data_IF_891303097063
#
_entry.id   IF_891303097063
#
_cell.length_a   1.000
_cell.length_b   1.000
_cell.length_c   1.000
_cell.angle_alpha   90.00
_cell.angle_beta   90.00
_cell.angle_gamma   90.00
#
_symmetry.space_group_name_H-M   'P 1'
#
loop_
_entity.id
_entity.type
_entity.pdbx_description
1 polymer ?
#
# COMPACT_ATOMS: atom_id res chain seq x y z
N UNK A 1 -12.02 32.18 21.71
CA UNK A 1 -12.25 30.66 20.51
C UNK A 1 -11.42 29.62 21.71
N UNK A 2 -12.43 28.81 22.15
CA UNK A 2 -11.59 27.78 22.55
C UNK A 2 -10.84 26.78 22.33
N UNK A 3 -10.09 26.50 22.68
CA UNK A 3 -8.67 25.10 21.85
C UNK A 3 -9.60 24.19 22.09
N UNK A 4 -9.84 23.72 21.15
CA UNK A 4 -10.81 22.26 20.76
C UNK A 4 -9.58 20.98 21.35
N UNK A 5 -9.99 20.17 22.32
CA UNK A 5 -9.08 18.95 23.10
C UNK A 5 -8.89 18.16 21.73
N UNK A 6 -7.50 17.90 21.64
CA UNK A 6 -7.73 16.79 20.46
C UNK A 6 -7.86 15.79 20.99
N UNK A 7 -8.41 14.55 22.15
CA UNK A 7 -8.76 13.57 22.29
C UNK A 7 -10.47 14.01 22.10
N UNK A 8 -11.16 15.16 22.31
CA UNK A 8 -12.72 15.04 21.59
C UNK A 8 -12.75 15.36 19.92
N UNK A 9 -11.66 15.17 19.35
CA UNK A 9 -11.42 15.16 17.81
C UNK A 9 -11.62 13.69 17.19
N UNK A 10 -12.91 13.50 16.47
CA UNK A 10 -13.07 12.41 15.34
C UNK A 10 -11.51 11.84 14.65
N UNK A 11 -11.30 10.47 14.00
CA UNK A 11 -10.68 9.85 14.32
C UNK A 11 -10.23 10.54 12.35
N UNK A 12 -11.34 10.95 11.84
CA UNK A 12 -11.42 11.79 10.64
C UNK A 12 -10.43 13.51 10.83
N UNK A 13 -11.11 13.97 11.84
CA UNK A 13 -10.40 14.97 12.37
C UNK A 13 -8.92 14.74 12.72
N UNK A 14 -8.32 13.53 13.20
CA UNK A 14 -7.04 13.28 13.16
C UNK A 14 -6.68 13.27 11.90
N UNK A 15 -7.03 12.35 11.36
CA UNK A 15 -6.79 12.18 9.67
C UNK A 15 -6.54 13.48 9.25
N UNK A 16 -7.34 14.51 8.57
CA UNK A 16 -7.00 15.50 7.92
C UNK A 16 -6.27 16.42 8.96
N UNK A 17 -6.29 16.96 10.33
CA UNK A 17 -5.15 17.74 11.11
C UNK A 17 -4.11 17.51 11.43
N UNK A 18 -3.65 16.28 11.26
CA UNK A 18 -2.42 15.23 11.80
C UNK A 18 -1.54 14.67 10.64
N UNK A 19 -2.14 13.66 10.23
CA UNK A 19 -1.28 12.75 9.64
C UNK A 19 -1.34 13.41 8.24
N UNK A 20 -2.72 13.90 7.23
CA UNK A 20 -2.61 14.29 5.79
C UNK A 20 -1.34 15.33 5.77
N UNK A 21 -1.30 16.27 6.88
CA UNK A 21 -0.55 17.74 6.89
C UNK A 21 0.85 17.19 7.09
N UNK A 22 1.37 15.75 8.04
CA UNK A 22 1.97 15.32 8.24
C UNK A 22 3.35 14.72 6.69
N UNK A 23 2.11 13.99 6.18
CA UNK A 23 2.89 13.11 4.93
C UNK A 23 3.16 14.43 4.07
N UNK A 24 2.05 15.48 3.56
CA UNK A 24 2.63 16.37 2.67
C UNK A 24 3.49 16.79 3.02
N UNK A 25 3.71 17.52 4.32
CA UNK A 25 5.30 17.43 4.91
C UNK A 25 6.56 16.66 4.73
N UNK A 26 6.11 15.54 4.39
CA UNK A 26 7.48 14.83 4.38
C UNK A 26 7.49 14.26 2.59
N UNK A 27 6.87 15.12 1.74
CA UNK A 27 7.25 15.60 0.64
C UNK A 27 6.20 14.34 -0.41
N UNK A 28 4.67 13.76 0.10
CA UNK A 28 3.93 12.92 -0.46
C UNK A 28 3.10 13.78 -1.06
N UNK A 29 2.77 13.56 -2.52
CA UNK A 29 1.76 14.22 -3.75
C UNK A 29 0.32 14.01 -3.01
N UNK A 30 -0.36 14.76 -2.69
CA UNK A 30 -1.94 14.80 -2.19
C UNK A 30 -2.36 13.88 -3.22
N UNK A 31 -2.44 14.53 -4.62
CA UNK A 31 -3.33 14.14 -5.75
C UNK A 31 -2.67 13.00 -6.25
N UNK A 32 -1.42 12.68 -6.16
CA UNK A 32 -0.74 11.24 -7.28
C UNK A 32 -0.34 10.29 -6.06
N UNK A 33 0.04 10.43 -5.10
CA UNK A 33 0.78 9.68 -4.08
C UNK A 33 -0.34 9.16 -2.57
N UNK A 34 -0.88 9.92 -2.55
CA UNK A 34 -1.58 9.72 -1.52
C UNK A 34 -3.23 9.32 -2.09
N UNK A 35 -3.53 8.40 -1.14
CA UNK A 35 -5.42 7.42 -1.50
C UNK A 35 -5.56 7.45 -0.30
N UNK A 36 -6.86 7.88 0.17
CA UNK A 36 -7.87 7.79 1.46
C UNK A 36 -8.84 7.08 1.37
N UNK A 37 -8.99 6.38 2.49
CA UNK A 37 -10.22 6.03 2.41
C UNK A 37 -10.41 4.30 1.35
N UNK A 38 -9.28 4.09 1.02
CA UNK A 38 -9.42 2.99 -0.17
C UNK A 38 -10.50 1.76 0.27
N UNK A 39 -11.16 1.19 -0.48
CA UNK A 39 -12.05 0.01 -0.24
C UNK A 39 -11.69 -1.06 -1.24
N UNK A 40 -11.72 -2.26 -0.12
CA UNK A 40 -11.25 -3.40 -0.94
C UNK A 40 -11.48 -4.87 -0.15
N UNK A 41 -11.49 -6.32 -0.51
CA UNK A 41 -12.07 -6.99 -0.47
C UNK A 41 -11.36 -8.10 0.05
N UNK A 42 -11.37 -8.69 1.10
CA UNK A 42 -10.56 -10.52 1.25
C UNK A 42 -10.32 -11.02 0.01
N UNK A 43 -10.71 -10.97 -1.25
CA UNK A 43 -10.26 -12.00 -1.85
C UNK A 43 -10.55 -13.10 -2.75
N UNK A 44 -11.37 -13.96 -1.17
CA UNK A 44 -11.60 -15.12 -1.62
C UNK A 44 -13.10 -15.07 -1.56
N UNK A 45 -13.26 -15.42 -2.47
CA UNK A 45 -14.73 -16.29 -3.23
C UNK A 45 -14.96 -17.59 -2.33
N UNK A 46 -16.09 -17.20 -1.48
CA UNK A 46 -16.57 -18.29 -0.79
C UNK A 46 -17.78 -19.25 -1.56
N UNK A 47 -17.44 -20.18 -2.09
CA UNK A 47 -18.57 -20.64 -2.65
C UNK A 47 -19.20 -21.80 -1.41
N UNK A 48 -20.46 -21.45 -0.93
CA UNK A 48 -21.38 -22.92 -0.41
C UNK A 48 -22.40 -22.85 -1.19
N UNK A 49 -22.25 -24.21 -1.85
CA UNK A 49 -23.47 -24.43 -3.05
C UNK A 49 -23.75 -23.71 -3.97
N UNK A 50 -24.97 -23.18 -4.20
CA UNK A 50 -25.06 -22.25 -4.92
C UNK A 50 -24.92 -21.02 -4.88
N UNK A 51 -24.61 -20.27 -3.73
CA UNK A 51 -24.29 -18.97 -3.04
C UNK A 51 -22.71 -18.77 -3.11
N UNK A 52 -22.47 -17.62 -4.14
CA UNK A 52 -20.89 -17.26 -4.35
C UNK A 52 -21.13 -15.64 -3.09
N UNK A 53 -20.35 -15.81 -2.19
CA UNK A 53 -20.40 -14.25 -1.20
C UNK A 53 -19.00 -14.28 -1.89
N UNK A 54 -18.42 -12.93 -1.81
CA UNK A 54 -16.94 -12.05 -1.82
C UNK A 54 -16.85 -11.91 -0.08
N UNK A 55 -15.84 -11.81 0.04
CA UNK A 55 -15.33 -11.73 1.05
C UNK A 55 -15.83 -10.20 1.75
N UNK A 56 -15.48 -10.37 3.30
CA UNK A 56 -16.04 -8.61 3.17
C UNK A 56 -15.48 -7.42 3.07
N UNK A 57 -16.09 -6.43 2.90
CA UNK A 57 -15.44 -5.58 2.16
C UNK A 57 -14.29 -4.50 3.63
N UNK A 58 -13.51 -4.86 3.36
CA UNK A 58 -12.28 -3.90 4.24
C UNK A 58 -12.69 -2.26 3.57
N UNK A 59 -12.01 -1.37 4.53
CA UNK A 59 -11.49 -0.06 3.99
C UNK A 59 -10.25 0.20 4.76
N UNK A 60 -9.27 0.79 3.80
CA UNK A 60 -7.91 1.48 4.55
C UNK A 60 -8.32 2.60 5.06
N UNK A 61 -7.55 3.51 5.79
CA UNK A 61 -7.61 4.84 5.82
C UNK A 61 -6.66 5.41 4.80
N UNK A 62 -5.20 5.49 4.43
CA UNK A 62 -4.20 6.06 4.09
C UNK A 62 -3.60 4.71 3.26
N UNK A 63 -3.49 4.36 2.01
CA UNK A 63 -2.29 3.89 0.91
C UNK A 63 -1.43 4.84 -0.02
N UNK A 64 -0.25 4.46 0.42
CA UNK A 64 0.91 5.61 -0.15
C UNK A 64 1.71 5.12 -1.36
N UNK A 65 1.79 5.64 -2.21
CA UNK A 65 2.06 4.83 -3.63
C UNK A 65 3.40 6.14 -3.97
N UNK A 66 4.75 5.17 -4.53
CA UNK A 66 5.43 5.83 -4.50
C UNK A 66 5.38 6.26 -6.27
N UNK A 67 4.95 5.28 -7.23
CA UNK A 67 4.44 5.38 -8.58
C UNK A 67 2.68 4.82 -8.39
N UNK A 68 1.85 5.09 -9.22
CA UNK A 68 0.52 4.43 -9.36
C UNK A 68 0.36 3.17 -9.15
N UNK A 69 1.28 2.09 -9.87
CA UNK A 69 1.50 0.76 -9.57
C UNK A 69 2.01 0.34 -8.39
N UNK A 70 2.76 1.20 -7.77
CA UNK A 70 4.09 0.97 -6.37
C UNK A 70 3.65 1.36 -5.13
N UNK A 71 2.52 0.79 -4.65
CA UNK A 71 1.77 0.67 -3.23
C UNK A 71 3.38 0.65 -2.29
N UNK A 72 3.43 1.77 -1.03
CA UNK A 72 4.65 1.24 -0.37
C UNK A 72 4.52 1.06 0.97
N UNK A 73 2.96 2.37 1.33
CA UNK A 73 3.02 2.10 2.65
C UNK A 73 1.05 2.03 3.05
N UNK A 74 1.07 1.62 4.44
CA UNK A 74 -0.39 1.37 4.88
C UNK A 74 -0.77 2.21 5.91
N UNK A 75 -1.46 2.96 5.91
CA UNK A 75 -1.88 3.98 7.53
C UNK A 75 -3.11 3.66 7.61
N UNK A 76 -3.06 3.02 9.25
CA UNK A 76 -4.58 3.05 10.03
C UNK A 76 -4.77 4.07 10.74
N UNK A 77 -5.86 5.11 11.34
CA UNK A 77 -5.64 5.86 11.83
C UNK A 77 -6.60 5.53 12.86
N UNK A 78 -6.46 6.23 14.36
CA UNK A 78 -7.26 6.10 15.82
C UNK A 78 -7.79 7.18 16.18
N UNK A 79 -8.49 7.42 17.20
CA UNK A 79 -9.22 8.73 17.52
C UNK A 79 -7.49 8.82 18.28
N UNK A 80 -7.50 10.60 19.56
CA UNK A 80 -6.84 10.29 20.17
C UNK A 80 -6.61 9.95 21.83
N UNK A 81 -7.43 9.33 21.86
CA UNK A 81 -7.97 8.28 22.90
C UNK A 81 -7.18 7.03 22.74
N UNK A 82 -7.01 6.62 21.63
CA UNK A 82 -6.05 5.46 21.39
C UNK A 82 -4.78 5.29 21.92
N UNK A 83 -3.52 4.30 21.86
CA UNK A 83 -2.50 4.36 22.14
C UNK A 83 -2.29 4.97 20.33
N UNK A 84 -1.16 5.34 20.21
CA UNK A 84 -0.57 5.36 18.93
C UNK A 84 -0.74 4.03 18.11
N UNK A 85 -0.27 2.83 18.60
CA UNK A 85 -0.26 1.46 17.68
C UNK A 85 -1.06 1.02 18.06
N UNK A 86 -2.32 1.38 18.42
CA UNK A 86 -3.73 0.60 18.34
C UNK A 86 -4.66 0.49 16.88
N UNK A 87 -4.10 0.97 16.14
CA UNK A 87 -4.56 0.58 14.24
C UNK A 87 -3.81 -0.52 14.10
N UNK A 88 -2.23 -0.72 14.49
CA UNK A 88 -1.04 -1.39 13.99
C UNK A 88 -1.32 -3.03 13.30
N UNK A 89 -2.19 -3.59 13.93
CA UNK A 89 -2.90 -4.95 13.98
C UNK A 89 -3.57 -4.84 12.74
N UNK A 90 -4.59 -4.32 12.47
CA UNK A 90 -5.72 -3.46 11.13
C UNK A 90 -4.71 -3.62 10.17
N UNK A 91 -3.34 -2.21 10.54
CA UNK A 91 -2.38 -2.27 9.34
C UNK A 91 -1.63 -3.01 8.55
N UNK A 92 -1.71 -4.07 9.52
CA UNK A 92 -0.55 -5.57 9.47
C UNK A 92 -1.39 -6.41 8.45
N UNK A 93 -2.51 -6.86 8.84
CA UNK A 93 -3.74 -7.17 8.08
C UNK A 93 -4.05 -6.83 6.78
N UNK A 94 -4.09 -5.63 6.55
CA UNK A 94 -4.30 -5.30 5.10
C UNK A 94 -3.25 -4.99 4.47
N UNK A 95 -2.02 -4.39 4.86
CA UNK A 95 -0.44 -4.87 4.12
C UNK A 95 -0.42 -5.92 4.10
N UNK A 96 -0.63 -7.07 4.45
CA UNK A 96 -0.60 -8.48 3.96
C UNK A 96 -1.51 -9.14 2.86
N UNK A 97 -2.78 -8.41 3.03
CA UNK A 97 -3.61 -8.82 1.77
C UNK A 97 -3.55 -7.58 0.66
N UNK A 98 -2.91 -6.74 0.85
CA UNK A 98 -2.48 -5.84 -0.84
C UNK A 98 -0.92 -6.64 -0.82
N UNK A 99 -0.61 -6.81 -0.17
CA UNK A 99 1.55 -7.00 -0.42
C UNK A 99 1.91 -5.54 -0.02
N UNK A 100 1.79 -4.86 0.47
CA UNK A 100 2.29 -3.37 1.21
C UNK A 100 3.25 -3.66 2.06
N UNK A 101 4.34 -3.21 1.65
CA UNK A 101 6.13 -3.42 2.19
C UNK A 101 5.73 -2.42 4.14
N UNK A 102 5.16 -1.64 3.46
CA UNK A 102 5.79 -0.27 5.10
C UNK A 102 4.00 -0.59 6.04
N UNK A 103 3.68 -1.02 7.08
CA UNK A 103 2.36 -0.36 8.11
C UNK A 103 2.36 0.44 8.89
N UNK A 104 1.96 1.42 9.36
CA UNK A 104 2.22 2.73 10.12
C UNK A 104 0.50 2.63 10.68
N UNK A 105 0.31 3.17 12.21
CA UNK A 105 -0.72 3.37 12.77
C UNK A 105 -0.80 4.60 13.37
N UNK A 106 -1.62 5.10 13.67
CA UNK A 106 -1.19 7.10 13.92
C UNK A 106 -3.01 7.36 15.04
N UNK A 107 -1.95 8.08 16.06
CA UNK A 107 -3.87 8.38 16.81
C UNK A 107 -3.49 10.04 16.65
N UNK A 108 -2.44 10.98 16.25
CA UNK A 108 -1.75 12.04 15.38
C UNK A 108 -1.21 12.43 16.69
N UNK A 109 -0.50 11.82 17.19
CA UNK A 109 0.63 12.26 18.12
C UNK A 109 2.16 11.58 17.70
N UNK A 110 2.22 10.67 16.88
CA UNK A 110 3.07 10.08 16.70
C UNK A 110 2.58 9.11 15.32
N UNK A 111 3.52 8.75 14.77
CA UNK A 111 3.37 7.18 13.80
C UNK A 111 4.23 5.96 14.93
N UNK A 112 3.36 4.82 14.94
CA UNK A 112 4.50 3.63 14.84
C UNK A 112 4.39 2.90 13.65
N UNK A 113 5.53 3.02 12.98
CA UNK A 113 6.05 2.34 11.99
C UNK A 113 6.31 0.69 12.63
N UNK A 114 5.69 -0.17 11.63
CA UNK A 114 6.39 -1.50 11.18
C UNK A 114 6.79 -2.11 9.81
N UNK A 115 8.02 -1.84 10.19
CA UNK A 115 8.68 -2.36 8.90
C UNK A 115 8.98 -3.80 8.41
N UNK A 116 8.22 -4.38 7.01
CA UNK A 116 7.34 -6.14 6.87
C UNK A 116 8.40 -6.63 6.29
N UNK A 117 9.77 -5.99 5.93
CA UNK A 117 11.12 -6.31 5.28
C UNK A 117 12.21 -6.50 6.10
N UNK A 118 12.04 -6.26 7.35
CA UNK A 118 12.92 -6.57 8.37
C UNK A 118 12.43 -8.39 8.59
N UNK A 119 13.75 -9.19 8.50
CA UNK A 119 12.98 -10.30 8.76
C UNK A 119 14.05 -10.59 9.65
N UNK A 120 15.07 -9.96 10.37
CA UNK A 120 15.67 -10.31 12.05
C UNK A 120 16.16 -8.38 12.49
N UNK A 121 15.85 -8.95 13.70
CA UNK A 121 16.08 -7.46 14.82
C UNK A 121 14.30 -6.38 14.94
N UNK A 122 14.70 -4.99 14.98
CA UNK A 122 13.63 -4.52 15.76
C UNK A 122 12.62 -3.70 14.08
N UNK A 123 11.52 -4.44 13.93
CA UNK A 123 10.74 -4.39 12.96
C UNK A 123 10.15 -2.87 13.38
N UNK A 124 9.75 -2.82 14.19
CA UNK A 124 8.43 -1.53 14.98
C UNK A 124 9.53 -0.50 15.51
N UNK A 125 9.24 0.79 15.10
CA UNK A 125 9.68 2.18 15.74
C UNK A 125 8.55 3.37 15.65
N UNK A 126 8.54 3.83 16.67
CA UNK A 126 7.92 5.05 16.84
C UNK A 126 8.63 6.62 16.56
N UNK A 127 8.04 6.98 15.39
CA UNK A 127 8.24 8.36 14.72
C UNK A 127 7.48 9.55 14.62
N UNK A 128 8.28 10.33 15.24
CA UNK A 128 7.35 12.23 15.47
C UNK A 128 6.53 12.50 14.26
N UNK A 129 5.45 12.81 14.01
CA UNK A 129 4.86 13.54 12.85
C UNK A 129 5.53 14.44 12.10
N UNK A 130 6.61 14.97 12.03
CA UNK A 130 7.38 15.60 11.60
C UNK A 130 8.51 14.89 11.28
N UNK A 131 8.69 13.99 10.87
CA UNK A 131 9.95 12.87 10.49
C UNK A 131 8.96 11.88 9.86
N UNK A 132 8.10 11.68 9.67
CA UNK A 132 7.32 10.67 8.69
C UNK A 132 8.06 10.32 7.26
N UNK A 133 8.57 8.93 6.79
CA UNK A 133 9.15 9.01 5.87
C UNK A 133 8.91 9.51 4.35
N UNK A 134 9.46 9.97 3.36
CA UNK A 134 9.69 10.56 2.29
C UNK A 134 9.17 9.24 1.23
N UNK A 135 8.38 10.13 0.37
CA UNK A 135 8.58 8.53 -0.55
C UNK A 135 9.89 8.46 -1.33
N UNK A 136 10.67 8.65 -1.74
CA UNK A 136 12.33 8.22 -1.84
C UNK A 136 13.10 7.76 -1.06
N UNK A 137 12.66 7.74 0.50
CA UNK A 137 13.58 6.91 1.81
C UNK A 137 12.69 5.32 1.61
N UNK A 138 11.55 5.39 1.77
CA UNK A 138 10.69 4.76 1.78
C UNK A 138 10.94 3.36 0.59
N UNK A 139 10.76 4.00 -0.76
CA UNK A 139 11.54 3.53 -2.04
C UNK A 139 12.75 2.95 -1.82
N UNK A 140 13.64 3.49 -1.52
CA UNK A 140 15.68 3.06 -1.27
C UNK A 140 15.19 2.41 -0.45
N UNK A 141 14.37 1.85 1.08
CA UNK A 141 14.18 0.72 1.72
C UNK A 141 13.85 -0.07 1.04
N UNK A 142 12.91 0.05 0.49
CA UNK A 142 12.46 -1.24 -0.15
C UNK A 142 13.08 -1.97 -1.56
N UNK A 143 13.89 -1.10 -1.77
CA UNK A 143 14.72 -1.38 -3.21
C UNK A 143 16.42 -2.23 -2.24
N UNK A 144 16.30 -1.75 -1.40
CA UNK A 144 17.85 -2.74 -0.83
C UNK A 144 17.28 -3.37 0.15
N UNK A 145 16.14 -3.89 0.58
CA UNK A 145 15.16 -5.06 1.64
C UNK A 145 15.24 -6.31 0.09
N UNK A 146 14.74 -5.57 -1.04
CA UNK A 146 14.79 -6.17 -2.25
C UNK A 146 15.75 -6.94 -2.98
N UNK A 147 16.74 -6.32 -3.04
CA UNK A 147 18.01 -6.17 -3.74
C UNK A 147 18.04 -5.67 -4.87
N UNK A 148 17.16 -4.55 -4.94
CA UNK A 148 16.82 -4.15 -6.63
C UNK A 148 18.32 -3.05 -6.44
N UNK A 149 18.84 -3.08 -7.92
CA UNK A 149 19.54 -2.46 -8.62
C UNK A 149 19.27 -1.48 -9.45
N UNK A 150 20.12 -0.42 -9.95
CA UNK A 150 19.35 0.68 -10.71
C UNK A 150 19.08 0.39 -12.27
N UNK A 151 19.49 -0.94 -12.83
CA UNK A 151 18.81 -1.55 -13.97
C UNK A 151 17.64 -1.83 -14.07
N UNK A 152 17.64 -2.70 -13.22
CA UNK A 152 16.38 -3.53 -12.55
C UNK A 152 15.00 -2.14 -12.00
N UNK A 153 15.56 -1.57 -11.00
CA UNK A 153 14.66 -0.53 -10.89
C UNK A 153 14.11 0.22 -11.90
N UNK A 154 14.53 0.47 -13.27
CA UNK A 154 13.86 1.27 -14.39
C UNK A 154 13.13 0.17 -14.98
N UNK A 155 13.22 -1.00 -15.03
CA UNK A 155 12.27 -2.66 -15.18
C UNK A 155 10.92 -2.31 -14.09
N UNK A 156 11.21 -2.53 -13.02
CA UNK A 156 10.38 -2.57 -11.76
C UNK A 156 9.51 -1.17 -11.40
N UNK A 157 10.06 -0.27 -11.73
CA UNK A 157 8.84 1.10 -11.66
C UNK A 157 8.29 1.62 -12.63
N UNK A 158 8.49 1.06 -13.93
CA UNK A 158 7.93 1.14 -15.13
C UNK A 158 5.92 1.00 -14.51
N UNK A 159 5.46 2.28 -15.08
CA UNK A 159 4.35 2.28 -15.18
C UNK A 159 3.05 1.29 -15.58
N UNK A 160 1.83 1.09 -15.71
CA UNK A 160 0.79 0.57 -16.04
C UNK A 160 0.63 0.96 -17.80
N UNK A 161 -0.17 0.45 -18.01
CA UNK A 161 -0.90 1.68 -19.58
C UNK A 161 -2.67 2.13 -19.08
N UNK A 162 -2.35 3.17 -18.71
CA UNK A 162 -3.77 3.69 -18.75
C UNK A 162 -3.95 4.28 -19.62
N UNK A 163 -5.55 3.87 -19.98
CA UNK A 163 -6.64 4.35 -21.00
C UNK A 163 -7.34 5.48 -19.95
N UNK A 164 -7.80 6.84 -20.63
CA UNK A 164 -8.18 7.67 -19.68
C UNK A 164 -9.73 7.37 -19.13
N UNK A 165 -10.42 6.77 -19.72
CA UNK A 165 -11.51 5.64 -18.83
C UNK A 165 -11.58 4.13 -18.66
N UNK A 166 -10.25 3.88 -18.74
CA UNK A 166 -10.09 2.52 -18.75
C UNK A 166 -9.82 1.88 -16.92
N UNK A 167 -9.75 0.51 -17.29
CA UNK A 167 -9.86 -0.13 -16.08
C UNK A 167 -8.29 -0.44 -15.49
N UNK A 168 -8.99 0.31 -13.95
CA UNK A 168 -7.50 0.33 -13.41
C UNK A 168 -7.61 -1.49 -12.54
N UNK A 169 -5.86 -2.32 -12.61
CA UNK A 169 -5.86 -3.36 -12.00
C UNK A 169 -6.34 -3.74 -10.80
N UNK A 170 -7.39 -4.25 -10.49
CA UNK A 170 -7.53 -4.80 -9.12
C UNK A 170 -6.61 -4.84 -8.09
N UNK A 171 -6.31 -4.96 -7.25
CA UNK A 171 -5.37 -5.16 -6.11
C UNK A 171 -4.22 -6.61 -6.08
N UNK A 172 -5.12 -7.67 -6.79
CA UNK A 172 -4.40 -8.89 -7.12
C UNK A 172 -4.15 -9.09 -8.26
N UNK A 173 -4.64 -8.50 -9.05
CA UNK A 173 -3.40 -8.74 -10.64
C UNK A 173 -2.79 -7.38 -10.40
N UNK A 174 -2.51 -6.74 -9.05
CA UNK A 174 -1.57 -5.60 -9.24
C UNK A 174 -0.15 -6.26 -8.95
N UNK A 175 -0.20 -6.73 -7.57
CA UNK A 175 0.51 -7.92 -6.95
C UNK A 175 1.11 -9.12 -8.40
N UNK A 176 0.19 -9.66 -8.62
CA UNK A 176 0.55 -10.56 -9.67
C UNK A 176 1.32 -9.89 -10.46
N UNK A 177 1.34 -9.13 -11.59
CA UNK A 177 1.93 -8.37 -12.70
C UNK A 177 3.06 -7.70 -11.88
N UNK A 178 3.26 -6.87 -10.66
CA UNK A 178 4.41 -6.30 -9.80
C UNK A 178 5.44 -7.35 -9.44
N UNK A 179 4.97 -8.64 -8.67
CA UNK A 179 5.87 -9.87 -8.74
C UNK A 179 6.53 -10.41 -9.96
N UNK A 180 5.29 -10.39 -11.00
CA UNK A 180 6.20 -10.93 -12.15
C UNK A 180 7.28 -9.77 -12.92
N UNK A 181 6.93 -8.71 -12.80
CA UNK A 181 7.80 -7.50 -13.25
C UNK A 181 8.85 -8.13 -12.46
N UNK A 182 8.99 -8.20 -11.40
CA UNK A 182 10.24 -7.40 -10.52
C UNK A 182 10.85 -9.60 -10.36
N UNK A 183 10.53 -10.49 -10.68
CA UNK A 183 10.63 -11.72 -11.01
C UNK A 183 11.63 -11.10 -12.30
N UNK A 184 11.22 -10.38 -13.35
CA UNK A 184 12.06 -10.81 -14.61
C UNK A 184 13.17 -9.88 -14.56
N UNK A 185 13.05 -8.64 -14.23
CA UNK A 185 13.70 -7.53 -13.69
C UNK A 185 15.36 -8.51 -13.00
N UNK A 186 14.62 -9.58 -12.07
CA UNK A 186 15.98 -10.15 -11.52
C UNK A 186 16.50 -11.43 -12.77
N UNK A 187 16.08 -11.91 -13.66
CA UNK A 187 16.59 -12.67 -14.67
C UNK A 187 16.04 -14.28 -14.51
N UNK A 188 14.65 -14.09 -13.75
CA UNK A 188 14.17 -15.12 -13.67
C UNK A 188 13.03 -15.24 -14.97
N UNK A 189 13.09 -16.42 -16.12
CA UNK A 189 12.62 -16.76 -17.35
C UNK A 189 11.59 -17.66 -17.41
N UNK A 190 11.04 -18.34 -16.07
CA UNK A 190 9.88 -18.82 -15.97
C UNK A 190 9.49 -18.30 -14.36
N UNK A 191 8.02 -18.27 -14.79
CA UNK A 191 7.36 -17.71 -14.01
C UNK A 191 5.72 -18.58 -14.13
N UNK A 192 5.06 -19.33 -12.68
CA UNK A 192 4.03 -19.36 -12.91
C UNK A 192 2.75 -18.39 -12.51
N UNK A 193 1.83 -18.19 -13.33
CA UNK A 193 0.54 -17.34 -12.61
C UNK A 193 -0.68 -18.44 -12.52
N UNK A 194 -1.24 -18.46 -11.61
CA UNK A 194 -2.36 -19.13 -10.92
C UNK A 194 -3.44 -18.81 -10.61
N UNK A 195 -4.57 -18.46 -11.53
CA UNK A 195 -5.55 -17.22 -11.76
C UNK A 195 -6.55 -17.99 -12.31
N UNK A 196 -7.94 -17.86 -11.10
CA UNK A 196 -8.99 -18.61 -11.56
C UNK A 196 -9.73 -17.67 -12.75
N UNK A 197 -10.74 -18.52 -13.19
CA UNK A 197 -11.73 -17.95 -14.36
C UNK A 197 -12.24 -16.59 -13.83
N UNK A 198 -12.19 -15.70 -15.42
CA UNK A 198 -13.14 -14.22 -14.89
C UNK A 198 -12.08 -13.69 -13.84
N UNK A 199 -10.92 -14.00 -13.56
CA UNK A 199 -10.11 -12.65 -12.67
C UNK A 199 -9.32 -12.23 -13.41
N UNK A 200 -9.52 -11.99 -15.10
CA UNK A 200 -8.91 -11.01 -15.75
C UNK A 200 -7.62 -10.99 -16.07
N UNK A 201 -7.25 -13.24 -16.25
CA UNK A 201 -5.99 -13.31 -17.05
C UNK A 201 -4.99 -12.87 -18.22
N UNK A 202 -6.18 -12.75 -18.99
CA UNK A 202 -5.38 -11.74 -20.30
C UNK A 202 -5.07 -9.79 -20.20
N UNK A 203 -5.98 -9.50 -19.23
CA UNK A 203 -5.67 -8.45 -19.03
C UNK A 203 -4.29 -8.32 -18.17
N UNK A 204 -3.95 -9.31 -17.22
CA UNK A 204 -3.03 -9.04 -16.82
C UNK A 204 -1.63 -9.49 -17.05
N UNK A 205 -1.70 -10.26 -18.49
CA UNK A 205 -0.68 -10.50 -19.17
C UNK A 205 -0.27 -9.00 -19.72
N UNK A 206 -1.43 -8.82 -20.16
CA UNK A 206 -1.28 -7.68 -21.28
C UNK A 206 -0.39 -6.32 -20.54
N UNK A 207 -1.03 -6.30 -19.00
CA UNK A 207 0.24 -4.95 -18.62
C UNK A 207 1.49 -6.01 -18.21
N UNK A 208 1.72 -6.71 -18.29
CA UNK A 208 2.90 -7.51 -18.33
C UNK A 208 3.76 -6.81 -19.03
N UNK A 209 3.09 -7.59 -20.70
CA UNK A 209 3.68 -7.28 -21.66
C UNK A 209 4.25 -5.96 -22.00
N UNK A 210 3.07 -4.82 -21.50
CA UNK A 210 3.09 -3.55 -21.74
C UNK A 210 4.41 -3.12 -21.56
N UNK A 211 4.53 -3.22 -19.74
CA UNK A 211 5.76 -3.05 -18.80
C UNK A 211 7.14 -3.53 -19.16
N UNK A 212 6.79 -4.42 -20.24
CA UNK A 212 8.34 -5.12 -20.13
C UNK A 212 9.16 -4.20 -21.70
N UNK A 213 7.61 -4.23 -22.56
CA UNK A 213 8.19 -3.40 -23.71
C UNK A 213 8.89 -2.09 -23.67
N UNK A 214 8.85 -1.56 -22.79
CA UNK A 214 9.12 0.03 -23.16
C UNK A 214 10.07 0.16 -22.48
#
# INVERSE_FOLDING_TARGET
MKLVNKKDLSERDICSKYITPSLINAGWDLERQIREEVSFTDGRIIVRKKLVTRGERKRADYILYYKSNMPLAIIEAKDNKHSVGAGMQQALNYAEILDIPFAFSSNGDAFLEHDRMITKGIKEKEIPLNQFPSPEELWNRYKKAKGINEREEAIVAQEYYFEQDGKTPRYYQRIAINRTIEAIAKGQNRILLVMATGTGKTYTAFQIIYRLWK
#
